data_IF_997873784646
#
_entry.id   IF_997873784646
#
_cell.length_a   1.000
_cell.length_b   1.000
_cell.length_c   1.000
_cell.angle_alpha   90.00
_cell.angle_beta   90.00
_cell.angle_gamma   90.00
#
_symmetry.space_group_name_H-M   'P 1'
#
loop_
_entity.id
_entity.type
_entity.pdbx_description
1 polymer ?
#
# COMPACT_ATOMS: atom_id res chain seq x y z
N UNK A 1 -21.95 14.81 -3.67
CA UNK A 1 -22.69 14.86 -2.60
C UNK A 1 -21.77 15.34 -2.17
N UNK A 2 -20.32 15.31 -1.97
CA UNK A 2 -19.54 16.46 -1.29
C UNK A 2 -19.28 17.67 -2.03
N UNK A 3 -19.21 17.81 -2.97
CA UNK A 3 -19.55 18.97 -4.18
C UNK A 3 -20.62 19.71 -4.10
N UNK A 4 -21.94 18.97 -3.36
CA UNK A 4 -23.07 19.60 -3.45
C UNK A 4 -23.08 20.19 -2.09
N UNK A 5 -22.57 19.61 -0.76
CA UNK A 5 -22.98 20.37 0.16
C UNK A 5 -21.44 21.42 0.55
N UNK A 6 -20.46 20.88 -0.68
CA UNK A 6 -19.46 22.19 -0.76
C UNK A 6 -19.85 23.36 -1.34
N UNK A 7 -20.72 23.08 -2.38
CA UNK A 7 -20.91 24.36 -2.78
C UNK A 7 -21.87 25.63 -2.28
N UNK A 8 -22.32 25.00 -1.32
CA UNK A 8 -23.17 25.42 -0.29
C UNK A 8 -22.29 26.74 1.03
N UNK A 9 -21.03 26.10 0.53
CA UNK A 9 -20.03 26.63 1.59
C UNK A 9 -18.53 27.39 0.42
N UNK A 10 -18.94 27.89 -0.22
CA UNK A 10 -17.77 28.64 -1.47
C UNK A 10 -16.53 29.31 -0.95
N UNK A 11 -16.64 29.20 0.44
CA UNK A 11 -14.92 29.75 1.27
C UNK A 11 -14.35 28.69 1.31
N UNK A 12 -14.86 27.35 1.14
CA UNK A 12 -13.91 26.16 1.35
C UNK A 12 -13.19 25.69 0.57
N UNK A 13 -12.02 25.27 0.03
CA UNK A 13 -11.10 25.13 -1.06
C UNK A 13 -12.09 23.96 -1.70
N UNK A 14 -12.28 23.01 -1.15
CA UNK A 14 -13.32 22.10 -1.71
C UNK A 14 -14.82 22.19 -2.72
N UNK A 15 -15.14 23.06 -2.07
CA UNK A 15 -16.23 23.46 -2.96
C UNK A 15 -16.50 24.80 -3.95
N UNK A 16 -14.99 25.50 -4.08
CA UNK A 16 -14.70 25.65 -5.55
C UNK A 16 -14.44 24.85 -6.50
N UNK A 17 -15.18 25.82 -7.53
CA UNK A 17 -15.84 25.19 -8.88
C UNK A 17 -14.17 24.83 -9.85
N UNK A 18 -12.98 25.41 -9.56
CA UNK A 18 -12.00 25.11 -10.12
C UNK A 18 -10.97 23.87 -9.44
N UNK A 19 -11.31 23.74 -8.31
CA UNK A 19 -10.87 22.77 -7.42
C UNK A 19 -11.78 21.35 -8.04
N UNK A 20 -12.67 21.34 -8.92
CA UNK A 20 -13.84 20.05 -8.97
C UNK A 20 -13.26 19.10 -9.41
N UNK A 21 -12.41 18.96 -10.26
CA UNK A 21 -10.95 17.74 -10.88
C UNK A 21 -10.28 17.44 -10.22
N UNK A 22 -9.53 17.73 -9.20
CA UNK A 22 -8.77 18.07 -8.24
C UNK A 22 -9.19 17.02 -7.59
N UNK A 23 -10.76 17.34 -6.71
CA UNK A 23 -11.34 16.78 -5.82
C UNK A 23 -11.86 14.94 -6.43
N UNK A 24 -11.94 14.96 -7.54
CA UNK A 24 -13.07 14.06 -8.46
C UNK A 24 -11.71 13.26 -8.42
N UNK A 25 -10.16 13.21 -8.59
CA UNK A 25 -8.99 12.68 -8.99
C UNK A 25 -8.93 12.03 -7.69
N UNK A 26 -8.27 13.24 -6.61
CA UNK A 26 -8.55 12.90 -5.12
C UNK A 26 -8.95 11.87 -4.55
N UNK A 27 -10.41 11.57 -5.27
CA UNK A 27 -11.52 10.70 -4.56
C UNK A 27 -11.48 9.64 -5.47
N UNK A 28 -11.06 9.54 -6.37
CA UNK A 28 -11.00 8.23 -7.46
C UNK A 28 -9.59 7.70 -6.98
N UNK A 29 -8.81 8.11 -6.18
CA UNK A 29 -7.50 7.62 -6.12
C UNK A 29 -7.33 6.93 -4.69
N UNK A 30 -8.50 7.94 -3.88
CA UNK A 30 -8.18 7.18 -2.08
C UNK A 30 -9.12 6.04 -2.17
N UNK A 31 -10.32 6.34 -3.22
CA UNK A 31 -11.36 4.68 -3.68
C UNK A 31 -10.28 3.27 -4.00
N UNK A 32 -9.47 3.79 -4.96
CA UNK A 32 -8.60 2.60 -5.37
C UNK A 32 -7.29 2.01 -4.39
N UNK A 33 -7.06 3.13 -3.79
CA UNK A 33 -6.05 2.46 -2.57
C UNK A 33 -7.00 1.93 -1.27
N UNK A 34 -7.97 2.18 -1.08
CA UNK A 34 -8.82 1.98 -0.43
C UNK A 34 -8.93 0.05 -0.34
N UNK A 35 -9.76 -0.12 -2.10
CA UNK A 35 -9.89 -1.25 -2.43
C UNK A 35 -8.70 -2.09 -2.36
N UNK A 36 -7.88 -1.60 -3.39
CA UNK A 36 -5.98 -2.15 -2.91
C UNK A 36 -5.77 -2.78 -1.84
N UNK A 37 -5.99 -1.93 -0.24
CA UNK A 37 -5.68 -2.78 0.98
C UNK A 37 -6.43 -3.36 1.64
N UNK A 38 -7.93 -3.10 1.03
CA UNK A 38 -8.82 -4.36 1.48
C UNK A 38 -8.90 -5.71 0.64
N UNK A 39 -8.38 -5.47 -0.67
CA UNK A 39 -8.78 -6.71 -1.74
C UNK A 39 -7.12 -7.55 -0.83
N UNK A 40 -5.72 -6.77 -1.53
CA UNK A 40 -4.75 -7.21 -1.17
C UNK A 40 -4.07 -7.33 0.06
N UNK A 41 -4.47 -6.84 1.11
CA UNK A 41 -3.69 -6.77 2.79
C UNK A 41 -5.15 -7.36 3.43
N UNK A 42 -5.95 -7.60 3.06
CA UNK A 42 -7.49 -7.43 4.03
C UNK A 42 -8.08 -6.58 5.49
N UNK A 43 -7.08 -5.36 4.72
CA UNK A 43 -7.29 -4.10 5.98
C UNK A 43 -9.23 -4.01 5.98
N UNK A 44 -9.15 -3.82 7.30
CA UNK A 44 -10.98 -3.24 7.55
C UNK A 44 -10.89 -1.47 7.30
N UNK A 45 -11.71 -1.30 6.65
CA UNK A 45 -12.27 0.25 6.65
C UNK A 45 -12.29 1.37 7.77
N UNK A 46 -12.34 0.34 8.92
CA UNK A 46 -11.95 1.39 10.03
C UNK A 46 -10.78 0.58 10.83
N UNK A 47 -9.84 1.46 11.31
CA UNK A 47 -8.45 1.38 12.08
C UNK A 47 -8.64 2.20 13.16
N UNK A 48 -7.76 1.26 14.28
CA UNK A 48 -7.73 2.37 15.35
C UNK A 48 -6.34 3.56 15.03
N UNK A 49 -5.99 4.61 15.49
CA UNK A 49 -4.82 5.25 15.72
C UNK A 49 -3.63 4.80 16.89
N UNK A 50 -2.74 5.67 16.97
CA UNK A 50 -1.95 5.58 17.94
C UNK A 50 -2.86 5.92 19.54
N UNK A 51 -3.60 6.83 18.90
CA UNK A 51 -4.25 7.25 20.50
C UNK A 51 -5.67 6.31 20.39
N UNK A 52 -5.77 5.41 19.75
CA UNK A 52 -6.96 4.52 19.94
C UNK A 52 -8.48 5.37 19.58
N UNK A 53 -7.99 5.90 18.84
CA UNK A 53 -9.33 6.42 18.17
C UNK A 53 -9.55 5.82 17.29
N UNK A 54 -10.67 5.95 16.50
CA UNK A 54 -10.82 5.06 15.35
C UNK A 54 -11.18 6.34 14.13
N UNK A 55 -10.14 5.19 13.32
CA UNK A 55 -9.54 6.44 11.75
C UNK A 55 -10.44 5.26 10.32
N UNK A 56 -11.44 6.07 9.59
CA UNK A 56 -11.70 5.36 8.43
C UNK A 56 -11.08 5.85 7.73
N UNK A 57 -10.81 4.63 7.15
CA UNK A 57 -9.61 4.57 6.17
C UNK A 57 -9.40 5.20 4.85
N UNK A 58 -10.76 5.13 4.12
CA UNK A 58 -11.00 6.00 2.88
C UNK A 58 -10.80 7.35 3.13
N UNK A 59 -11.12 8.12 4.33
CA UNK A 59 -11.37 9.19 4.80
C UNK A 59 -10.17 10.03 5.05
N UNK A 60 -9.50 9.07 5.53
CA UNK A 60 -7.87 9.27 5.91
C UNK A 60 -7.13 9.53 4.42
N UNK A 61 -7.20 8.70 3.60
CA UNK A 61 -6.73 8.21 2.19
C UNK A 61 -6.98 9.57 1.44
N UNK A 62 -8.58 9.98 1.54
CA UNK A 62 -8.72 10.77 0.55
C UNK A 62 -8.16 11.96 1.08
N UNK A 63 -7.96 12.38 2.66
CA UNK A 63 -7.94 14.18 3.34
C UNK A 63 -5.91 13.66 2.61
N UNK A 64 -5.45 12.93 2.33
CA UNK A 64 -4.14 12.53 2.00
C UNK A 64 -3.97 12.69 0.67
N UNK A 65 -4.80 12.35 -0.48
CA UNK A 65 -5.03 12.81 -1.81
C UNK A 65 -5.52 14.43 -2.00
N UNK A 66 -6.11 14.83 -1.23
CA UNK A 66 -6.67 16.36 -1.46
C UNK A 66 -5.37 17.27 -0.79
N UNK A 67 -4.58 16.98 -0.26
CA UNK A 67 -3.73 17.84 0.44
C UNK A 67 -2.30 17.57 -0.81
N UNK A 68 -2.24 16.92 -1.70
CA UNK A 68 -1.84 16.29 -2.83
C UNK A 68 -1.91 16.50 -3.79
N UNK A 69 -3.39 16.95 -3.89
CA UNK A 69 -4.22 18.12 -5.35
C UNK A 69 -3.63 19.48 -5.90
N UNK A 70 -4.27 19.73 -4.54
CA UNK A 70 -3.81 21.17 -4.19
C UNK A 70 -2.54 21.21 -4.45
N UNK A 71 -1.33 20.91 -4.32
CA UNK A 71 0.03 21.22 -4.41
C UNK A 71 0.12 20.82 -6.45
N UNK A 72 -0.66 19.79 -6.62
CA UNK A 72 -0.42 19.01 -8.11
C UNK A 72 -0.36 21.06 -8.83
N UNK A 73 -1.73 21.13 -8.49
CA UNK A 73 -2.73 22.49 -9.05
C UNK A 73 -1.71 23.32 -8.95
N UNK A 74 -1.49 23.90 -7.53
CA UNK A 74 -1.05 25.31 -7.21
C UNK A 74 0.31 25.38 -7.47
N UNK A 75 1.09 24.33 -7.15
CA UNK A 75 2.47 24.38 -6.80
C UNK A 75 3.32 23.80 -8.77
N UNK A 76 2.82 23.08 -8.91
CA UNK A 76 3.61 22.16 -9.87
C UNK A 76 2.83 22.74 -11.54
N UNK A 77 2.21 22.89 -11.86
CA UNK A 77 1.37 23.08 -12.83
C UNK A 77 1.81 24.90 -13.06
N UNK A 78 2.03 25.59 -11.72
CA UNK A 78 2.20 26.98 -11.95
C UNK A 78 4.18 27.30 -12.13
N UNK A 79 4.84 26.23 -11.68
CA UNK A 79 5.87 25.57 -11.64
C UNK A 79 6.54 25.46 -13.06
N UNK A 80 5.85 24.46 -13.62
CA UNK A 80 5.96 24.14 -15.26
C UNK A 80 5.83 25.44 -16.35
N UNK A 81 4.94 26.49 -15.71
CA UNK A 81 4.89 27.34 -16.86
C UNK A 81 5.89 28.47 -16.06
N UNK A 82 6.62 28.53 -15.32
CA UNK A 82 7.54 29.64 -14.91
C UNK A 82 9.00 28.66 -15.67
N UNK A 83 9.54 27.26 -15.51
CA UNK A 83 10.30 26.90 -15.98
C UNK A 83 10.40 27.74 -17.58
N UNK A 84 9.04 27.17 -18.59
CA UNK A 84 8.97 27.19 -19.78
C UNK A 84 8.87 29.05 -20.17
N UNK A 85 8.89 29.83 -19.40
CA UNK A 85 8.60 31.10 -19.47
C UNK A 85 10.51 31.99 -19.17
N UNK A 86 11.13 30.88 -17.92
CA UNK A 86 12.57 31.40 -17.97
C UNK A 86 13.64 30.70 -18.49
N UNK A 87 13.20 29.58 -18.75
CA UNK A 87 14.57 28.76 -19.15
C UNK A 87 15.13 28.00 -17.92
N UNK A 88 15.04 28.75 -17.11
CA UNK A 88 15.88 28.15 -15.74
C UNK A 88 15.18 27.35 -14.55
N UNK A 89 15.01 26.74 -14.27
CA UNK A 89 14.01 26.08 -12.62
C UNK A 89 14.57 27.20 -11.53
N UNK A 90 15.30 27.38 -11.29
CA UNK A 90 15.84 28.43 -9.95
C UNK A 90 15.16 29.74 -10.32
N UNK A 91 15.38 30.35 -11.40
CA UNK A 91 14.72 31.87 -11.03
C UNK A 91 13.11 30.91 -10.88
N UNK A 92 12.60 30.15 -11.72
CA UNK A 92 11.11 30.21 -11.77
C UNK A 92 10.89 29.74 -10.34
N UNK A 93 11.18 28.81 -9.37
CA UNK A 93 11.16 28.07 -8.17
C UNK A 93 11.39 29.93 -7.16
N UNK A 94 12.25 30.61 -7.32
CA UNK A 94 12.56 31.76 -6.84
C UNK A 94 11.33 32.73 -6.97
N UNK A 95 10.76 33.01 -8.22
CA UNK A 95 9.34 33.72 -8.25
C UNK A 95 8.64 33.30 -8.11
N UNK A 96 7.86 31.80 -8.51
CA UNK A 96 6.68 30.86 -7.56
C UNK A 96 7.01 31.43 -6.16
N UNK A 97 8.25 31.38 -5.39
CA UNK A 97 7.98 31.53 -3.89
C UNK A 97 7.65 32.89 -3.31
N UNK A 98 8.08 33.93 -4.41
CA UNK A 98 7.81 35.47 -4.27
C UNK A 98 6.67 35.61 -4.21
N UNK A 99 5.71 35.14 -5.32
CA UNK A 99 4.19 35.78 -5.68
C UNK A 99 3.56 34.69 -4.48
N UNK A 100 3.40 33.58 -3.41
CA UNK A 100 3.26 32.74 -3.04
C UNK A 100 3.58 33.29 -1.56
N UNK A 101 4.43 34.36 -1.41
CA UNK A 101 4.41 34.86 -0.20
C UNK A 101 4.25 36.04 0.03
N UNK A 102 4.08 36.86 -1.17
CA UNK A 102 3.30 38.40 -1.33
C UNK A 102 1.74 37.91 -1.52
N UNK A 103 1.20 36.97 -2.39
CA UNK A 103 -0.67 37.19 -2.42
C UNK A 103 -0.47 35.84 -1.08
N UNK A 104 0.43 35.76 -0.37
CA UNK A 104 -0.25 34.62 0.98
C UNK A 104 -0.87 33.40 0.52
N UNK A 105 -0.45 32.58 -0.49
CA UNK A 105 -0.30 31.46 -0.88
C UNK A 105 0.50 30.07 -0.63
N UNK A 106 0.39 29.79 0.62
CA UNK A 106 1.37 28.63 1.01
C UNK A 106 1.43 27.76 0.20
N UNK A 107 0.51 26.96 -0.71
CA UNK A 107 0.67 26.15 -1.89
C UNK A 107 1.80 26.46 -2.98
N UNK A 108 1.98 27.66 -3.03
CA UNK A 108 2.87 27.87 -3.85
C UNK A 108 4.59 27.85 -3.29
N UNK A 109 4.61 27.24 -2.01
CA UNK A 109 5.93 27.05 -1.49
C UNK A 109 5.93 25.90 -1.07
N UNK A 110 7.76 24.70 -1.46
CA UNK A 110 7.97 23.76 -1.08
C UNK A 110 7.61 22.91 0.04
N UNK A 111 7.00 24.06 1.62
CA UNK A 111 6.99 23.16 2.33
C UNK A 111 5.46 24.41 2.71
N UNK A 112 4.55 23.83 3.79
CA UNK A 112 3.66 24.79 3.67
C UNK A 112 3.39 24.19 5.81
N UNK A 113 2.71 25.42 6.43
CA UNK A 113 2.67 25.15 8.01
C UNK A 113 1.37 25.68 8.55
N UNK A 114 0.98 24.72 9.43
CA UNK A 114 -0.47 25.86 9.98
C UNK A 114 -0.46 24.76 11.45
N UNK A 115 -1.92 25.84 12.22
CA UNK A 115 -1.99 25.30 13.35
C UNK A 115 -2.75 24.02 13.32
N UNK A 116 -2.33 23.00 14.61
CA UNK A 116 -3.41 22.06 14.42
C UNK A 116 -4.74 22.32 14.63
N UNK A 117 -5.61 23.20 14.80
CA UNK A 117 -7.18 23.73 14.76
C UNK A 117 -7.14 23.97 13.41
N UNK A 118 -6.17 24.71 12.59
CA UNK A 118 -6.54 25.42 11.42
C UNK A 118 -6.46 23.65 10.49
N UNK A 119 -5.74 23.16 10.69
CA UNK A 119 -5.66 21.51 9.42
C UNK A 119 -7.21 20.58 10.03
N UNK A 120 -7.52 20.58 11.42
CA UNK A 120 -8.57 19.98 11.64
C UNK A 120 -9.72 20.36 11.00
N UNK A 121 -9.71 21.73 11.11
CA UNK A 121 -10.79 22.28 10.19
C UNK A 121 -10.94 22.40 8.90
N UNK A 122 -9.98 22.31 8.13
CA UNK A 122 -9.30 21.74 6.79
C UNK A 122 -9.96 20.31 6.85
N UNK A 123 -9.61 19.60 7.47
CA UNK A 123 -10.11 17.89 7.24
C UNK A 123 -11.44 17.87 8.07
N UNK A 124 -11.82 18.21 8.53
CA UNK A 124 -13.24 18.33 9.07
C UNK A 124 -14.50 18.60 7.32
N UNK A 125 -13.83 19.28 6.68
CA UNK A 125 -14.82 19.86 5.56
C UNK A 125 -14.57 18.90 4.17
N UNK A 126 -13.36 17.58 5.07
CA UNK A 126 -13.34 16.56 3.88
C UNK A 126 -14.19 15.24 4.31
N UNK A 127 -14.44 15.99 5.50
CA UNK A 127 -15.37 14.73 6.47
C UNK A 127 -17.24 14.50 6.00
N UNK A 128 -17.58 15.75 5.47
CA UNK A 128 -18.72 15.88 4.94
C UNK A 128 -19.46 14.73 4.81
N UNK A 129 -20.79 14.33 4.84
CA UNK A 129 -21.77 13.65 4.44
C UNK A 129 -23.21 13.78 4.62
N UNK A 130 -24.32 12.74 4.06
CA UNK A 130 -25.54 13.32 4.05
C UNK A 130 -25.81 13.10 5.53
N UNK A 131 -25.24 12.23 6.46
CA UNK A 131 -25.80 12.15 8.02
C UNK A 131 -24.31 13.06 8.53
N UNK A 132 -23.25 13.80 7.92
CA UNK A 132 -22.91 14.99 9.03
C UNK A 132 -22.61 15.85 8.29
N UNK A 133 -23.44 16.91 7.84
CA UNK A 133 -23.04 18.05 7.14
C UNK A 133 -22.22 18.90 7.12
N UNK A 134 -22.01 19.13 8.51
CA UNK A 134 -21.17 20.12 9.19
C UNK A 134 -19.60 19.31 9.22
N UNK A 135 -19.62 18.22 8.53
CA UNK A 135 -17.98 17.18 9.10
C UNK A 135 -17.94 16.87 10.24
N UNK A 136 -17.21 16.15 10.67
CA UNK A 136 -16.59 15.54 11.95
C UNK A 136 -15.29 15.91 12.33
N UNK A 137 -15.51 16.88 13.35
CA UNK A 137 -14.54 17.07 13.96
C UNK A 137 -13.21 16.19 14.91
N UNK A 138 -14.07 15.33 15.47
CA UNK A 138 -13.25 14.19 16.04
C UNK A 138 -12.30 13.30 15.02
N UNK A 139 -13.30 12.74 14.41
CA UNK A 139 -12.98 12.12 12.92
C UNK A 139 -11.66 12.49 12.01
N UNK A 140 -11.62 14.02 11.90
CA UNK A 140 -10.92 14.83 11.82
C UNK A 140 -9.73 14.90 12.26
N UNK A 141 -9.67 15.13 13.89
CA UNK A 141 -8.73 15.22 14.44
C UNK A 141 -7.53 13.37 14.64
N UNK A 142 -8.95 12.71 14.57
CA UNK A 142 -7.58 11.51 14.80
C UNK A 142 -7.37 10.94 12.69
N UNK A 143 -7.92 11.16 11.70
CA UNK A 143 -7.09 11.22 10.67
C UNK A 143 -6.47 12.19 10.53
N UNK A 144 -5.63 13.44 11.32
CA UNK A 144 -4.69 14.21 11.95
C UNK A 144 -3.38 13.58 12.38
N UNK A 145 -4.19 12.73 13.40
CA UNK A 145 -2.80 12.14 14.48
C UNK A 145 -2.44 10.52 13.73
N UNK A 146 -3.51 10.46 12.79
CA UNK A 146 -2.81 9.07 11.73
C UNK A 146 -1.38 9.58 10.56
N UNK A 147 -1.66 10.34 10.27
CA UNK A 147 -0.46 11.15 9.21
C UNK A 147 0.26 11.63 9.47
N UNK A 148 0.52 11.96 11.18
CA UNK A 148 1.54 12.76 11.84
C UNK A 148 2.45 12.43 13.10
N UNK A 149 3.83 12.63 12.47
CA UNK A 149 4.84 12.59 13.74
C UNK A 149 5.19 13.54 14.66
N UNK A 150 4.70 13.66 15.65
CA UNK A 150 5.19 13.99 16.63
C UNK A 150 6.91 14.37 17.50
N UNK A 151 7.65 15.48 16.31
CA UNK A 151 8.58 15.17 16.72
C UNK A 151 9.27 15.61 17.80
N UNK A 152 8.38 16.20 18.41
CA UNK A 152 9.08 16.67 20.41
C UNK A 152 8.89 15.38 20.98
N UNK A 153 8.23 14.70 20.95
CA UNK A 153 8.04 12.97 21.79
C UNK A 153 8.85 12.42 20.82
N UNK A 154 9.44 12.19 19.48
CA UNK A 154 10.27 11.11 18.59
C UNK A 154 11.65 11.63 19.43
N UNK A 155 11.98 13.31 19.42
CA UNK A 155 13.15 13.20 19.74
C UNK A 155 13.74 12.56 21.61
N UNK A 156 12.83 12.93 22.36
CA UNK A 156 12.52 12.32 23.42
C UNK A 156 12.69 10.70 23.30
N UNK A 157 12.29 10.27 22.92
CA UNK A 157 12.50 8.65 22.66
C UNK A 157 13.31 8.45 22.37
N UNK A 158 14.21 8.93 21.34
CA UNK A 158 15.19 8.73 20.14
C UNK A 158 16.34 8.92 21.58
N UNK A 159 16.57 10.40 22.40
CA UNK A 159 17.28 10.63 23.62
C UNK A 159 16.91 9.32 24.74
N UNK A 160 16.36 8.38 24.58
CA UNK A 160 16.33 7.18 25.79
C UNK A 160 16.31 6.16 25.04
N UNK A 161 17.44 6.01 23.56
CA UNK A 161 17.56 5.30 22.89
C UNK A 161 16.83 3.64 22.13
N UNK A 162 15.46 4.64 22.29
CA UNK A 162 14.38 3.81 21.92
C UNK A 162 14.90 2.86 20.41
N UNK A 163 14.76 1.41 20.48
CA UNK A 163 15.12 1.44 18.98
C UNK A 163 13.87 1.28 17.93
N UNK A 164 14.24 1.69 17.10
CA UNK A 164 13.31 1.64 15.61
C UNK A 164 12.66 2.79 15.58
N UNK A 165 12.86 3.94 16.28
CA UNK A 165 12.28 5.12 16.08
C UNK A 165 12.82 5.59 14.99
N UNK A 166 12.61 5.49 13.46
CA UNK A 166 12.68 6.55 13.04
C UNK A 166 12.09 7.06 12.17
N UNK A 167 11.51 8.55 12.35
CA UNK A 167 10.41 8.92 11.25
C UNK A 167 10.74 9.00 10.25
N UNK A 168 9.94 8.54 9.05
CA UNK A 168 9.93 8.00 8.21
C UNK A 168 7.92 8.91 7.08
N UNK A 169 9.13 9.80 6.72
CA UNK A 169 7.90 10.45 5.74
C UNK A 169 6.47 10.10 5.14
N UNK A 170 7.22 8.89 4.22
CA UNK A 170 6.46 7.84 3.62
C UNK A 170 5.40 7.24 4.27
N UNK A 171 5.39 7.17 5.20
CA UNK A 171 4.91 6.48 6.67
C UNK A 171 3.42 7.66 7.22
N UNK A 172 4.32 9.20 7.73
CA UNK A 172 3.43 10.13 8.22
C UNK A 172 3.50 11.24 7.49
N UNK A 173 3.52 11.86 6.41
CA UNK A 173 4.04 12.99 5.76
C UNK A 173 3.83 14.17 6.49
N UNK A 174 2.97 14.32 7.82
CA UNK A 174 3.00 15.59 8.27
C UNK A 174 4.04 15.44 9.43
N UNK A 175 4.46 16.83 9.97
CA UNK A 175 5.62 16.49 10.86
C UNK A 175 4.79 17.51 11.98
N UNK A 176 4.79 17.27 13.28
CA UNK A 176 4.48 18.33 14.45
C UNK A 176 5.51 18.81 15.21
N UNK A 177 6.11 19.96 15.14
CA UNK A 177 6.80 20.51 16.40
C UNK A 177 6.07 21.86 17.09
N UNK A 178 5.59 20.97 18.78
CA UNK A 178 4.86 21.90 19.61
C UNK A 178 3.59 22.12 18.69
N UNK A 179 3.05 22.81 18.57
CA UNK A 179 2.14 23.98 18.00
C UNK A 179 1.71 23.56 16.65
N UNK A 180 2.68 23.94 15.99
CA UNK A 180 2.78 23.63 14.83
C UNK A 180 3.35 22.45 13.62
N UNK A 181 2.35 22.61 12.70
CA UNK A 181 2.54 21.38 11.75
C UNK A 181 3.17 21.71 10.47
N UNK A 182 3.78 20.93 10.42
CA UNK A 182 4.89 21.26 8.79
C UNK A 182 4.37 20.23 7.96
N UNK A 183 4.21 20.44 6.57
CA UNK A 183 4.00 19.65 5.61
C UNK A 183 4.83 19.15 4.41
N UNK A 184 5.22 18.89 3.78
CA UNK A 184 5.96 18.72 2.33
C UNK A 184 4.98 18.23 1.64
N UNK A 185 4.44 19.32 0.81
CA UNK A 185 3.22 18.56 -0.11
C UNK A 185 3.91 17.78 -1.23
N UNK A 186 5.09 18.19 -1.43
CA UNK A 186 5.37 17.06 -2.62
C UNK A 186 5.62 15.71 -2.32
N UNK A 187 6.00 15.39 -0.70
CA UNK A 187 6.15 14.03 -0.47
C UNK A 187 4.63 13.17 -0.40
N UNK A 188 4.22 14.54 -0.44
CA UNK A 188 2.25 13.46 -0.17
C UNK A 188 2.26 13.31 -2.08
N UNK A 189 2.15 14.04 -2.79
CA UNK A 189 1.86 14.36 -3.86
C UNK A 189 2.61 13.24 -4.53
N UNK A 190 3.86 12.87 -4.60
CA UNK A 190 4.80 11.75 -5.17
C UNK A 190 4.77 10.41 -4.88
N UNK A 191 4.26 10.13 -3.40
CA UNK A 191 3.91 9.17 -3.08
C UNK A 191 3.16 8.04 -3.60
N UNK A 192 3.08 6.94 -3.26
CA UNK A 192 2.24 6.18 -3.24
C UNK A 192 1.59 5.91 -1.79
N UNK A 193 0.21 6.62 -2.09
CA UNK A 193 -0.76 6.82 -0.16
C UNK A 193 -1.20 5.53 -0.15
N UNK A 194 -1.37 4.24 -0.66
CA UNK A 194 -1.79 3.18 -0.10
C UNK A 194 -0.53 2.50 0.57
N UNK A 195 0.83 2.77 -0.18
CA UNK A 195 2.09 2.08 0.03
C UNK A 195 2.32 3.18 1.80
N UNK A 196 1.66 4.13 1.76
CA UNK A 196 1.86 4.90 3.09
C UNK A 196 0.88 4.63 4.20
N UNK A 197 -0.06 4.32 3.84
CA UNK A 197 -1.28 3.63 4.31
C UNK A 197 -0.65 1.87 5.35
N UNK A 198 -0.15 1.14 4.20
CA UNK A 198 0.22 -0.32 4.65
C UNK A 198 1.41 0.33 5.73
N UNK A 199 2.37 1.05 5.46
CA UNK A 199 3.39 1.02 6.09
C UNK A 199 3.31 1.91 7.31
N UNK A 200 2.08 2.85 7.45
CA UNK A 200 1.55 3.19 9.05
C UNK A 200 0.89 2.03 9.73
N UNK A 201 -0.43 1.35 9.24
CA UNK A 201 -0.92 -0.02 9.76
C UNK A 201 0.15 -0.57 10.12
N UNK A 202 1.17 -1.65 9.44
CA UNK A 202 2.26 -2.23 10.15
C UNK A 202 3.12 -1.83 11.20
N UNK A 203 3.40 -0.53 11.29
CA UNK A 203 3.87 0.01 12.39
C UNK A 203 2.72 0.15 13.73
N UNK A 204 1.77 0.11 13.50
CA UNK A 204 0.46 0.15 14.35
C UNK A 204 0.38 -1.44 15.20
N UNK A 205 0.23 -2.36 13.70
CA UNK A 205 0.42 -3.50 13.81
C UNK A 205 1.38 -4.32 15.18
N UNK A 206 2.95 -3.56 14.51
CA UNK A 206 3.97 -4.59 15.27
C UNK A 206 4.51 -3.41 16.63
N UNK A 207 3.63 -2.90 16.82
CA UNK A 207 3.49 -2.40 18.32
C UNK A 207 2.61 -3.21 19.19
N UNK A 208 1.59 -3.58 18.86
CA UNK A 208 0.40 -4.19 19.38
C UNK A 208 0.81 -5.59 19.43
N UNK A 209 2.11 -6.51 18.86
CA UNK A 209 2.15 -7.49 18.74
C UNK A 209 1.42 -8.37 17.87
N UNK A 210 0.98 -7.76 16.55
CA UNK A 210 -0.05 -8.28 15.54
C UNK A 210 0.42 -8.56 14.45
N UNK A 211 1.83 -8.63 14.40
CA UNK A 211 2.44 -8.62 12.69
C UNK A 211 2.34 -9.93 12.02
N UNK A 212 2.02 -10.97 13.04
CA UNK A 212 1.41 -12.21 12.17
C UNK A 212 0.05 -12.21 11.84
N UNK A 213 -0.60 -11.23 12.22
CA UNK A 213 -2.14 -11.01 11.64
C UNK A 213 -2.27 -10.60 9.88
N UNK A 214 -1.45 -10.03 9.59
CA UNK A 214 -1.24 -9.18 8.43
C UNK A 214 -0.95 -10.44 7.68
N UNK A 215 0.12 -11.10 8.14
CA UNK A 215 0.52 -12.08 6.87
C UNK A 215 -0.59 -12.96 6.69
N UNK A 216 -1.46 -13.67 7.39
CA UNK A 216 -2.60 -14.31 7.35
C UNK A 216 -3.82 -13.97 6.75
N UNK A 217 -3.76 -12.29 7.03
CA UNK A 217 -5.46 -11.29 5.70
C UNK A 217 -4.15 -11.52 4.40
N UNK A 218 -3.25 -11.73 4.25
CA UNK A 218 -2.95 -11.12 2.72
C UNK A 218 -2.94 -13.20 2.03
N UNK A 219 -2.83 -13.77 2.92
CA UNK A 219 -2.96 -15.27 2.62
C UNK A 219 -4.01 -15.27 2.45
N UNK A 220 -5.41 -15.14 3.02
CA UNK A 220 -6.68 -15.32 2.82
C UNK A 220 -7.11 -14.20 1.53
N UNK A 221 -6.58 -13.06 2.08
CA UNK A 221 -6.59 -12.56 0.51
C UNK A 221 -6.66 -13.10 -0.92
N UNK A 222 -5.57 -13.17 -1.03
CA UNK A 222 -5.32 -14.03 -1.73
C UNK A 222 -5.86 -15.51 -2.21
N UNK A 223 -6.32 -16.14 -1.63
CA UNK A 223 -6.82 -17.13 -1.97
C UNK A 223 -8.34 -16.76 -2.37
N UNK A 224 -9.29 -16.47 -1.54
CA UNK A 224 -10.34 -15.56 -2.09
C UNK A 224 -10.33 -14.98 -3.50
N UNK A 225 -9.52 -14.40 -3.70
CA UNK A 225 -9.34 -13.84 -5.30
C UNK A 225 -9.18 -15.03 -6.16
N UNK A 226 -8.01 -15.81 -5.32
CA UNK A 226 -7.91 -17.17 -6.97
C UNK A 226 -9.09 -17.71 -6.68
N UNK A 227 -10.02 -18.05 -5.55
CA UNK A 227 -11.45 -18.54 -5.16
C UNK A 227 -12.42 -18.02 -6.40
N UNK A 228 -12.25 -16.88 -6.22
CA UNK A 228 -13.36 -16.17 -7.17
C UNK A 228 -13.20 -16.45 -8.87
N UNK A 229 -11.67 -16.61 -9.09
CA UNK A 229 -10.98 -17.31 -10.25
C UNK A 229 -11.69 -18.17 -10.83
N UNK A 230 -12.39 -18.99 -10.01
CA UNK A 230 -12.44 -20.74 -10.10
C UNK A 230 -11.37 -21.64 -9.33
N UNK A 231 -10.37 -21.34 -8.97
CA UNK A 231 -9.26 -21.93 -8.34
C UNK A 231 -9.94 -22.24 -7.34
N UNK A 232 -9.43 -24.12 -6.82
CA UNK A 232 -9.38 -24.25 -5.45
C UNK A 232 -8.26 -24.16 -4.66
N UNK A 233 -8.39 -23.71 -3.63
CA UNK A 233 -7.47 -23.58 -2.63
C UNK A 233 -7.06 -24.27 -1.40
N UNK A 234 -5.99 -24.18 -0.97
CA UNK A 234 -5.61 -24.64 0.83
C UNK A 234 -4.16 -23.56 1.27
N UNK A 235 -5.13 -23.26 2.43
CA UNK A 235 -4.36 -22.56 2.98
C UNK A 235 -3.15 -22.97 4.13
N UNK A 236 -2.26 -22.38 4.80
CA UNK A 236 -1.60 -23.11 6.10
C UNK A 236 -1.15 -24.69 6.10
N UNK A 237 -1.23 -25.56 5.03
CA UNK A 237 -0.76 -26.57 4.83
C UNK A 237 0.86 -27.10 4.92
N UNK A 238 -0.11 -27.94 6.29
CA UNK A 238 1.50 -28.24 7.12
C UNK A 238 1.67 -29.95 6.37
N UNK A 239 2.55 -30.14 5.95
CA UNK A 239 3.08 -31.62 5.73
C UNK A 239 3.01 -32.52 6.44
N UNK A 240 2.89 -33.52 6.25
CA UNK A 240 3.25 -34.94 7.63
C UNK A 240 4.73 -34.85 7.50
N UNK A 241 5.47 -34.94 9.03
CA UNK A 241 6.32 -34.81 9.43
C UNK A 241 7.53 -35.45 8.49
N UNK A 242 8.64 -35.47 7.99
CA UNK A 242 9.36 -35.94 6.94
C UNK A 242 11.08 -35.65 7.88
N UNK A 243 12.11 -36.01 6.93
CA UNK A 243 13.42 -35.90 8.09
C UNK A 243 13.75 -34.14 7.30
N UNK A 244 13.11 -34.08 6.13
CA UNK A 244 13.24 -32.73 5.75
C UNK A 244 11.90 -31.38 5.85
N UNK A 245 12.11 -30.81 7.45
CA UNK A 245 10.89 -30.07 7.38
C UNK A 245 10.49 -29.04 6.31
N UNK A 246 9.24 -29.26 5.58
CA UNK A 246 9.01 -28.22 4.93
C UNK A 246 8.54 -27.14 5.13
N UNK A 247 7.82 -27.25 6.69
CA UNK A 247 7.23 -25.78 7.33
C UNK A 247 6.18 -26.08 6.62
N UNK A 248 4.98 -24.87 6.64
CA UNK A 248 3.84 -24.45 6.84
C UNK A 248 4.11 -24.39 5.05
N UNK A 249 2.71 -24.61 4.50
CA UNK A 249 2.82 -24.01 2.83
C UNK A 249 1.18 -22.80 3.19
N UNK A 250 1.92 -21.50 2.90
CA UNK A 250 1.10 -20.51 3.01
C UNK A 250 -0.05 -20.62 2.04
N UNK A 251 -0.17 -21.03 1.07
CA UNK A 251 -1.08 -20.82 0.00
C UNK A 251 -0.99 -22.27 -1.34
N UNK A 252 -1.57 -22.87 -1.51
CA UNK A 252 -1.72 -24.09 -2.57
C UNK A 252 -3.20 -23.55 -3.46
N UNK A 253 -2.95 -23.53 -4.70
CA UNK A 253 -4.14 -23.57 -5.75
C UNK A 253 -3.93 -23.88 -6.77
N UNK A 254 -5.31 -24.61 -7.20
CA UNK A 254 -5.41 -25.32 -8.39
C UNK A 254 -6.61 -25.10 -9.41
N UNK A 255 -6.52 -25.13 -10.56
CA UNK A 255 -7.13 -24.49 -11.77
C UNK A 255 -7.25 -25.48 -12.80
N UNK A 256 -7.47 -26.14 -13.44
CA UNK A 256 -7.91 -26.81 -14.93
C UNK A 256 -6.17 -27.12 -15.12
N UNK A 257 -5.49 -27.66 -13.96
CA UNK A 257 -4.25 -29.04 -13.97
C UNK A 257 -3.50 -28.07 -14.04
N UNK A 258 -3.59 -26.56 -14.41
CA UNK A 258 -2.75 -25.76 -13.18
C UNK A 258 -2.22 -26.47 -11.79
N UNK A 259 -1.06 -26.36 -10.74
CA UNK A 259 -1.05 -26.10 -9.36
C UNK A 259 0.07 -24.76 -9.45
N UNK A 260 -0.59 -24.15 -8.92
CA UNK A 260 0.20 -23.20 -7.97
C UNK A 260 0.82 -23.68 -6.22
N UNK A 261 1.80 -22.81 -6.05
CA UNK A 261 2.56 -23.44 -4.77
C UNK A 261 2.86 -21.58 -4.15
N UNK A 262 2.30 -21.05 -3.28
CA UNK A 262 2.80 -19.60 -3.59
C UNK A 262 3.98 -19.58 -1.67
N UNK A 263 4.62 -18.90 -1.55
CA UNK A 263 5.24 -18.58 -0.41
C UNK A 263 4.92 -17.16 -0.16
N UNK A 264 4.34 -16.38 1.07
CA UNK A 264 3.73 -15.36 1.28
C UNK A 264 4.53 -14.66 1.95
N UNK A 265 5.32 -12.64 1.45
CA UNK A 265 6.05 -12.53 2.58
C UNK A 265 4.87 -10.81 2.64
N UNK A 266 5.13 -10.95 3.96
CA UNK A 266 4.89 -9.13 3.79
C UNK A 266 5.41 -8.53 4.79
N UNK A 267 6.10 -7.64 3.76
CA UNK A 267 7.67 -7.03 4.31
C UNK A 267 7.25 -5.32 3.80
N UNK A 268 7.60 -4.21 5.04
CA UNK A 268 7.88 -2.95 4.73
C UNK A 268 8.93 -2.60 2.87
N UNK A 269 7.94 -1.63 2.81
CA UNK A 269 9.05 -0.93 2.05
C UNK A 269 10.39 -0.39 2.29
N UNK A 270 11.38 -0.73 1.56
CA UNK A 270 12.64 -0.15 1.95
C UNK A 270 12.96 1.22 1.55
N UNK A 271 14.18 1.78 2.46
CA UNK A 271 14.14 2.97 2.67
C UNK A 271 15.69 3.46 2.05
N UNK A 272 16.44 2.19 1.63
CA UNK A 272 17.76 2.54 1.11
C UNK A 272 18.37 0.88 0.41
N UNK A 273 18.95 1.79 -0.50
CA UNK A 273 19.28 0.29 -1.37
C UNK A 273 19.87 -0.97 -0.66
N UNK A 274 21.25 -0.15 0.51
CA UNK A 274 20.83 -1.24 1.28
C UNK A 274 20.08 -2.58 2.27
N UNK A 275 19.13 -1.59 2.61
CA UNK A 275 17.86 -2.41 3.05
C UNK A 275 17.50 -3.06 1.45
N UNK A 276 16.92 -2.76 0.71
CA UNK A 276 16.40 -3.81 -0.52
C UNK A 276 18.24 -4.80 -0.80
N UNK A 277 18.91 -4.89 -0.85
CA UNK A 277 20.18 -5.76 -1.03
C UNK A 277 19.94 -6.71 0.14
N UNK A 278 19.92 -6.25 1.32
CA UNK A 278 19.50 -7.26 2.72
C UNK A 278 18.50 -8.01 2.09
N UNK A 279 17.20 -7.40 1.95
CA UNK A 279 16.02 -7.83 1.32
C UNK A 279 16.39 -9.00 0.53
N UNK A 280 16.69 -8.86 -0.35
CA UNK A 280 17.13 -9.75 -1.80
C UNK A 280 18.21 -10.74 -1.10
N UNK A 281 19.16 -11.20 -0.37
CA UNK A 281 19.93 -11.34 -0.30
C UNK A 281 20.15 -12.28 1.03
N UNK A 282 18.79 -11.89 1.76
CA UNK A 282 18.47 -12.67 2.84
C UNK A 282 17.04 -12.94 2.99
N UNK A 283 15.76 -12.19 3.10
CA UNK A 283 15.00 -12.82 2.95
C UNK A 283 14.10 -13.80 1.72
N UNK A 284 14.58 -12.63 0.62
CA UNK A 284 13.74 -13.40 -0.93
C UNK A 284 14.53 -14.75 -1.04
N UNK A 285 16.25 -14.57 -0.64
CA UNK A 285 16.70 -15.94 -1.05
C UNK A 285 16.42 -16.93 -0.12
N UNK A 286 16.09 -16.72 1.09
CA UNK A 286 15.49 -17.69 2.35
C UNK A 286 13.84 -18.09 1.88
N UNK A 287 13.14 -17.53 1.21
CA UNK A 287 11.96 -17.37 0.82
C UNK A 287 12.02 -18.50 -0.26
N UNK A 288 13.08 -18.63 -1.18
CA UNK A 288 13.37 -19.48 -2.59
C UNK A 288 13.32 -20.62 -2.12
N UNK A 289 14.56 -20.78 -0.93
CA UNK A 289 15.07 -22.01 -0.18
C UNK A 289 13.99 -23.16 0.58
N UNK A 290 12.62 -22.24 1.19
CA UNK A 290 11.61 -22.44 2.01
C UNK A 290 10.76 -23.13 0.47
N UNK A 291 10.63 -22.20 -0.20
CA UNK A 291 9.56 -22.91 -1.26
C UNK A 291 10.02 -24.01 -2.24
N UNK A 292 11.26 -24.33 -2.71
CA UNK A 292 11.74 -25.34 -2.70
C UNK A 292 11.75 -26.82 -2.08
N UNK A 293 11.18 -27.01 -0.61
CA UNK A 293 11.20 -28.23 -0.48
C UNK A 293 9.77 -28.10 0.25
N UNK A 294 8.61 -26.80 -0.36
CA UNK A 294 7.19 -26.75 0.45
C UNK A 294 6.48 -27.41 -1.52
N UNK A 295 7.82 -26.87 -2.30
CA UNK A 295 6.90 -27.64 -3.60
C UNK A 295 7.26 -28.94 -4.01
N UNK A 296 8.34 -29.39 -3.20
CA UNK A 296 8.76 -31.35 -3.22
C UNK A 296 7.56 -32.04 -2.29
N UNK A 297 7.45 -31.32 -1.23
CA UNK A 297 6.37 -31.85 0.00
C UNK A 297 4.98 -31.75 -0.60
N UNK A 298 4.70 -30.98 -1.70
CA UNK A 298 2.83 -30.47 -2.37
C UNK A 298 3.33 -31.76 -3.30
N UNK A 299 4.35 -31.96 -3.95
CA UNK A 299 4.28 -32.83 -5.18
C UNK A 299 4.36 -34.49 -4.44
N UNK A 300 5.08 -34.27 -3.45
CA UNK A 300 4.75 -35.85 -3.32
C UNK A 300 3.31 -36.64 -2.41
N UNK A 301 3.19 -35.20 -1.87
CA UNK A 301 1.22 -35.24 -1.25
C UNK A 301 0.92 -35.85 -2.42
N UNK A 302 0.25 -34.73 -3.15
CA UNK A 302 -0.23 -35.44 -5.02
C UNK A 302 -0.11 -36.57 -5.21
N UNK A 303 0.83 -36.90 -5.47
CA UNK A 303 1.44 -38.43 -5.61
C UNK A 303 0.76 -39.66 -4.54
N UNK A 304 1.21 -39.30 -3.63
CA UNK A 304 1.30 -40.42 -2.46
C UNK A 304 -0.13 -40.40 -1.57
N UNK A 305 -1.18 -39.38 -1.35
CA UNK A 305 -2.38 -38.87 -0.71
C UNK A 305 -3.25 -38.21 -1.36
N UNK A 306 -4.51 -39.41 -0.86
CA UNK A 306 -5.82 -39.56 -1.91
C UNK A 306 -6.57 -38.29 -1.37
N UNK A 307 -6.40 -38.27 0.39
CA UNK A 307 -7.35 -37.18 0.92
C UNK A 307 -6.61 -35.92 0.58
N UNK A 308 -5.25 -35.68 0.77
CA UNK A 308 -4.83 -34.36 0.09
C UNK A 308 -5.33 -33.99 -1.51
N UNK A 309 -5.36 -34.69 -2.54
CA UNK A 309 -6.05 -34.66 -3.65
C UNK A 309 -7.53 -34.36 -3.82
N UNK A 310 -8.09 -35.08 -2.73
CA UNK A 310 -9.79 -34.81 -2.95
C UNK A 310 -9.61 -33.58 -2.39
N UNK A 311 -9.21 -32.25 -1.20
CA UNK A 311 -9.19 -31.14 -1.11
C UNK A 311 -9.23 -30.47 -1.90
N UNK A 312 -7.83 -30.68 -2.97
CA UNK A 312 -7.40 -30.09 -3.82
C UNK A 312 -8.54 -30.28 -5.46
N UNK A 313 -9.49 -31.31 -4.79
CA UNK A 313 -10.26 -31.24 -5.98
C UNK A 313 -9.79 -31.93 -7.47
N UNK A 314 -8.74 -32.53 -6.77
CA UNK A 314 -7.68 -33.70 -8.29
C UNK A 314 -9.02 -34.93 -7.86
N UNK A 315 -9.43 -35.36 -9.31
CA UNK A 315 -9.96 -36.77 -9.58
C UNK A 315 -8.73 -37.63 -9.49
N UNK A 316 -9.06 -38.91 -9.18
CA UNK A 316 -8.18 -40.06 -9.23
C UNK A 316 -7.89 -39.83 -11.01
N UNK A 317 -6.49 -40.24 -11.14
CA UNK A 317 -5.47 -39.58 -12.21
C UNK A 317 -5.08 -38.53 -12.78
N UNK A 318 -5.94 -36.85 -12.08
CA UNK A 318 -6.07 -35.81 -12.80
C UNK A 318 -4.97 -35.07 -12.10
N UNK A 319 -3.65 -35.60 -12.31
CA UNK A 319 -2.16 -35.22 -12.02
C UNK A 319 -1.82 -33.77 -12.47
N UNK A 320 -1.61 -32.42 -11.40
CA UNK A 320 -1.72 -31.22 -12.52
C UNK A 320 -0.26 -31.57 -13.63
N UNK A 321 -0.55 -31.06 -14.33
CA UNK A 321 0.15 -31.01 -15.65
C UNK A 321 1.49 -29.96 -15.36
N UNK A 322 1.16 -29.15 -15.25
CA UNK A 322 2.21 -27.06 -14.99
C UNK A 322 2.22 -27.24 -13.49
N UNK A 323 3.30 -27.14 -12.77
CA UNK A 323 3.22 -26.77 -12.08
C UNK A 323 4.20 -25.64 -11.77
N UNK A 324 3.75 -24.55 -10.53
CA UNK A 324 4.01 -23.16 -10.92
C UNK A 324 4.66 -22.65 -9.28
N UNK A 325 5.51 -21.99 -8.84
CA UNK A 325 5.71 -21.85 -7.39
C UNK A 325 6.19 -20.47 -7.50
N UNK A 326 5.74 -19.51 -6.40
CA UNK A 326 6.08 -18.02 -6.36
C UNK A 326 6.23 -17.49 -5.47
N UNK A 327 7.33 -16.66 -5.07
CA UNK A 327 7.51 -15.68 -4.21
C UNK A 327 6.60 -14.66 -3.85
N UNK A 328 5.40 -14.45 -3.43
CA UNK A 328 4.43 -13.55 -3.56
C UNK A 328 5.17 -12.33 -2.04
N UNK A 329 5.13 -11.27 -2.68
CA UNK A 329 5.83 -10.53 -1.53
C UNK A 329 4.76 -9.08 -1.48
N UNK A 330 4.49 -8.40 -0.43
CA UNK A 330 3.73 -6.89 -0.72
C UNK A 330 4.76 -5.52 -1.06
N UNK A 331 5.91 -6.16 -1.68
CA UNK A 331 6.77 -4.92 -1.95
C UNK A 331 7.28 -5.38 -3.53
N UNK A 332 6.83 -4.43 -4.36
CA UNK A 332 7.38 -4.37 -5.89
C UNK A 332 9.00 -4.47 -6.09
N UNK A 333 9.92 -3.97 -5.15
CA UNK A 333 11.07 -4.46 -5.08
C UNK A 333 11.59 -5.64 -5.56
N UNK A 334 12.56 -6.23 -6.44
CA UNK A 334 13.33 -7.41 -7.44
C UNK A 334 11.68 -7.99 -7.73
N UNK A 335 10.62 -7.67 -8.24
CA UNK A 335 9.94 -8.15 -9.42
C UNK A 335 10.32 -8.53 -10.44
N UNK A 336 9.98 -9.90 -10.60
CA UNK A 336 10.33 -10.83 -12.15
C UNK A 336 11.99 -11.35 -11.90
N UNK A 337 12.58 -10.81 -10.55
CA UNK A 337 13.56 -11.48 -10.30
C UNK A 337 13.46 -13.13 -9.24
N UNK A 338 14.76 -13.96 -9.93
CA UNK A 338 14.65 -14.96 -9.55
C UNK A 338 15.66 -15.72 -8.49
N UNK A 339 14.24 -15.81 -7.25
CA UNK A 339 15.41 -16.12 -6.23
C UNK A 339 15.24 -17.98 -5.87
N UNK A 340 16.15 -19.05 -5.51
CA UNK A 340 16.19 -20.37 -5.29
C UNK A 340 15.49 -20.75 -6.76
N UNK A 341 15.45 -20.16 -7.75
CA UNK A 341 14.98 -20.65 -9.07
C UNK A 341 13.88 -20.51 -9.02
N UNK A 342 12.74 -19.94 -8.23
CA UNK A 342 11.37 -19.04 -7.91
C UNK A 342 10.96 -17.77 -8.40
N UNK A 343 9.73 -17.25 -9.29
CA UNK A 343 10.09 -16.05 -9.27
C UNK A 343 9.67 -14.89 -8.17
N UNK A 344 9.50 -14.33 -7.68
CA UNK A 344 9.12 -13.20 -7.01
C UNK A 344 7.92 -12.22 -7.43
N UNK A 345 7.07 -12.09 -7.20
CA UNK A 345 6.02 -11.29 -7.74
C UNK A 345 5.65 -10.68 -7.04
N UNK A 346 4.96 -9.48 -6.81
CA UNK A 346 4.42 -8.70 -5.95
C UNK A 346 3.07 -8.89 -6.00
N UNK A 347 2.29 -9.02 -4.33
CA UNK A 347 0.67 -8.96 -4.53
C UNK A 347 0.02 -8.18 -5.53
N UNK A 348 0.34 -7.40 -5.67
CA UNK A 348 -0.30 -6.08 -6.69
C UNK A 348 -0.18 -6.15 -7.74
N UNK A 349 0.88 -7.31 -7.98
CA UNK A 349 0.99 -7.83 -9.91
C UNK A 349 0.19 -8.80 -9.58
N UNK A 350 0.13 -9.76 -8.74
CA UNK A 350 -0.91 -10.80 -9.16
C UNK A 350 -2.33 -10.52 -8.96
N UNK A 351 -3.27 -9.41 -8.07
CA UNK A 351 -3.94 -8.87 -8.35
C UNK A 351 -4.50 -8.19 -9.82
N UNK A 352 -3.30 -7.75 -10.61
CA UNK A 352 -3.64 -7.27 -11.91
C UNK A 352 -3.91 -8.58 -12.64
N UNK A 353 -3.01 -9.44 -12.78
CA UNK A 353 -2.94 -10.61 -13.19
C UNK A 353 -4.36 -11.45 -12.79
N UNK A 354 -4.91 -11.11 -11.75
CA UNK A 354 -5.74 -12.01 -11.37
C UNK A 354 -7.31 -11.14 -11.99
N UNK A 355 -7.38 -10.14 -12.15
CA UNK A 355 -8.12 -9.17 -13.29
C UNK A 355 -8.57 -9.63 -14.83
N UNK A 356 -6.99 -10.06 -15.35
CA UNK A 356 -6.86 -10.18 -16.58
C UNK A 356 -6.95 -12.27 -16.67
N UNK A 357 -8.30 -12.56 -17.12
CA UNK A 357 -8.14 -13.84 -17.12
C UNK A 357 -7.14 -14.36 -18.18
N UNK A 358 -6.80 -13.74 -19.17
CA UNK A 358 -6.28 -13.95 -20.04
C UNK A 358 -4.43 -14.12 -19.67
N UNK A 359 -4.27 -13.26 -19.10
CA UNK A 359 -3.06 -12.98 -18.49
C UNK A 359 -2.08 -14.29 -17.74
N UNK A 360 -2.84 -14.79 -16.33
CA UNK A 360 -2.13 -15.84 -15.56
C UNK A 360 -2.82 -17.48 -16.49
N UNK A 361 -4.11 -17.65 -17.50
CA UNK A 361 -4.46 -18.62 -17.45
C UNK A 361 -3.62 -19.30 -19.04
N UNK A 362 -3.64 -17.88 -20.06
CA UNK A 362 -2.81 -18.28 -21.04
C UNK A 362 -1.68 -18.45 -21.24
N UNK A 363 -0.65 -17.80 -20.20
CA UNK A 363 0.67 -17.70 -20.05
C UNK A 363 1.46 -17.58 -18.52
N UNK A 364 1.24 -18.37 -17.86
CA UNK A 364 2.08 -18.83 -16.89
C UNK A 364 3.24 -18.64 -16.78
N UNK A 365 3.98 -19.46 -18.06
CA UNK A 365 4.90 -19.66 -18.46
C UNK A 365 5.55 -18.37 -19.04
N UNK A 366 5.07 -17.42 -19.26
CA UNK A 366 5.72 -15.80 -19.66
C UNK A 366 5.42 -15.20 -18.33
N UNK A 367 4.99 -15.27 -17.72
CA UNK A 367 5.01 -14.48 -16.38
C UNK A 367 6.62 -14.56 -15.36
N UNK A 368 6.32 -16.27 -15.46
CA UNK A 368 7.83 -16.55 -14.79
C UNK A 368 8.68 -17.23 -15.88
N UNK A 369 8.87 -16.61 -16.84
CA UNK A 369 10.10 -16.31 -17.49
C UNK A 369 10.65 -14.74 -17.26
N UNK A 370 9.55 -14.15 -16.73
CA UNK A 370 9.62 -12.62 -16.70
C UNK A 370 9.77 -11.55 -18.10
N UNK A 371 8.69 -12.69 -19.81
CA UNK A 371 8.41 -12.00 -20.75
C UNK A 371 7.41 -10.50 -20.46
N UNK A 372 7.19 -10.60 -19.71
CA UNK A 372 6.41 -8.99 -19.29
C UNK A 372 7.12 -8.13 -18.75
N UNK A 373 7.46 -7.87 -19.82
CA UNK A 373 8.14 -6.64 -19.73
C UNK A 373 8.40 -5.89 -21.59
N UNK A 374 7.98 -4.70 -21.71
CA UNK A 374 8.30 -4.05 -22.64
C UNK A 374 8.12 -4.94 -23.94
N UNK A 375 7.35 -4.16 -24.33
CA UNK A 375 6.79 -4.02 -26.11
C UNK A 375 6.90 -2.70 -25.84
N UNK A 376 8.04 -2.58 -26.60
CA UNK A 376 8.88 -1.40 -27.10
C UNK A 376 8.08 -0.70 -28.04
#
# INVERSE_FOLDING_TARGET
YVEQVAADRATWMIGRPENAEANRLAWLRALQAQLRLREAYGVADEVASDSGDTVNLFRALLSLDLMSAFFLQDFLAAFAERVDASGDWRVALQRLAMDGLREGLQNRLPLTWSSRDSKVSNITGWTVTKSEPAGNPRMASAILDFWTYDMVATAERLQRNEPGLQPHLFERPVLKFGATLVQLPWVVGMQNNSTAAINNLRRLGARRGQARDEAQRIEAGLARLLEKRGFRTLLNWVPPRGPDDAGEVDLIAVLDGYLFVIEVKSTFMRRSQRDAWLHATTTLRKAGQQLRRKVEAVSVAIASDPAFRAVLGLSEGLIPTRQHAWIADTCIECDHQRFGGFLKVSVEELLIALRDDRHLLNDPGGLLAGNYGVDE
#
